data_IF_726704301933
#
_entry.id   IF_726704301933
#
_cell.length_a   1.000
_cell.length_b   1.000
_cell.length_c   1.000
_cell.angle_alpha   90.00
_cell.angle_beta   90.00
_cell.angle_gamma   90.00
#
_symmetry.space_group_name_H-M   'P 1'
#
loop_
_entity.id
_entity.type
_entity.pdbx_description
1 polymer ?
#
# COMPACT_ATOMS: atom_id res chain seq x y z
N UNK A 1 2.99 5.32 0.01
CA UNK A 1 2.02 5.46 1.04
C UNK A 1 0.96 6.38 0.19
N UNK A 2 0.68 7.50 -0.59
CA UNK A 2 -0.12 7.80 -1.81
C UNK A 2 -0.97 7.00 -2.37
N UNK A 3 -0.28 6.07 -3.37
CA UNK A 3 -1.33 4.99 -3.87
C UNK A 3 -2.16 4.41 -3.06
N UNK A 4 -1.64 4.14 -1.53
CA UNK A 4 -2.64 3.45 -1.12
C UNK A 4 -3.63 4.34 -0.30
N UNK A 5 -3.32 5.17 -0.13
CA UNK A 5 -4.27 6.06 0.61
C UNK A 5 -5.20 6.50 -0.37
N UNK A 6 -4.48 6.66 -2.20
CA UNK A 6 -5.43 6.99 -3.26
C UNK A 6 -6.51 5.55 -3.83
N UNK A 7 -6.27 4.20 -3.15
CA UNK A 7 -7.08 3.56 -3.66
C UNK A 7 -8.05 3.08 -2.68
N UNK A 8 -7.69 3.55 -1.54
CA UNK A 8 -8.86 3.86 -0.29
C UNK A 8 -10.01 4.73 -0.49
N UNK A 9 -9.12 6.13 -0.89
CA UNK A 9 -10.45 6.65 -1.19
C UNK A 9 -11.27 6.65 -2.55
N UNK A 10 -10.82 5.84 -3.46
CA UNK A 10 -11.34 5.10 -5.02
C UNK A 10 -12.41 4.07 -4.21
N UNK A 11 -12.04 3.52 -3.09
CA UNK A 11 -13.34 2.55 -3.26
C UNK A 11 -14.34 2.85 -2.27
N UNK A 12 -13.93 4.10 -1.21
CA UNK A 12 -14.66 4.55 -0.67
C UNK A 12 -15.71 5.41 -1.05
N UNK A 13 -15.46 5.38 -2.81
CA UNK A 13 -16.23 6.74 -3.26
C UNK A 13 -16.56 7.96 -2.57
N UNK A 14 -15.92 8.54 -1.87
CA UNK A 14 -15.45 9.37 -0.81
C UNK A 14 -14.27 11.08 -1.97
N UNK A 15 -15.10 11.72 -2.37
CA UNK A 15 -14.27 13.09 -2.93
C UNK A 15 -12.88 13.00 -2.03
N UNK A 16 -11.87 13.30 -3.17
CA UNK A 16 -10.23 13.48 -2.53
C UNK A 16 -10.25 15.06 -2.40
N UNK A 17 -9.72 15.72 -0.98
CA UNK A 17 -9.56 16.74 -0.83
C UNK A 17 -8.19 16.76 -1.09
N UNK A 18 -7.36 17.73 -2.03
CA UNK A 18 -6.38 17.60 -2.23
C UNK A 18 -5.72 17.57 -0.77
N UNK A 19 -5.83 19.32 -0.21
CA UNK A 19 -4.97 19.32 0.92
C UNK A 19 -4.44 18.17 2.09
N UNK A 20 -5.85 17.43 2.54
CA UNK A 20 -5.92 16.36 3.59
C UNK A 20 -5.40 15.16 2.77
N UNK A 21 -5.37 15.21 1.78
CA UNK A 21 -5.09 13.72 0.68
C UNK A 21 -3.32 13.97 0.82
N UNK A 22 -3.01 15.07 0.62
CA UNK A 22 -1.37 15.23 1.04
C UNK A 22 -0.87 15.03 2.25
N UNK A 23 -1.40 15.99 3.38
CA UNK A 23 -1.55 16.00 4.87
C UNK A 23 -1.15 14.28 4.84
N UNK A 24 -2.45 13.41 5.27
CA UNK A 24 -2.65 12.26 5.34
C UNK A 24 -1.53 11.22 5.10
N UNK A 25 -1.09 11.54 3.58
CA UNK A 25 0.20 10.95 3.15
C UNK A 25 1.10 10.95 3.53
N UNK A 26 1.70 11.92 4.10
CA UNK A 26 2.49 12.16 4.86
C UNK A 26 3.03 12.03 6.01
N UNK A 27 1.61 12.13 6.56
CA UNK A 27 1.53 11.79 8.57
C UNK A 27 1.73 10.34 7.98
N UNK A 28 0.87 9.43 7.50
CA UNK A 28 0.90 7.78 7.39
C UNK A 28 2.49 7.52 7.09
N UNK A 29 3.03 8.00 5.89
CA UNK A 29 4.49 7.69 5.50
C UNK A 29 5.39 7.50 6.65
N UNK A 30 5.14 9.21 7.26
CA UNK A 30 6.25 9.00 8.60
C UNK A 30 6.00 7.93 9.97
N UNK A 31 4.62 8.25 10.04
CA UNK A 31 4.09 7.20 11.28
C UNK A 31 4.52 5.54 10.87
N UNK A 32 4.37 4.85 9.54
CA UNK A 32 5.23 3.83 9.16
C UNK A 32 6.56 3.80 8.99
N UNK A 33 7.15 4.88 8.74
CA UNK A 33 8.77 5.09 9.18
C UNK A 33 8.84 4.95 10.78
N UNK A 34 8.68 5.62 11.27
CA UNK A 34 8.57 5.04 12.89
C UNK A 34 8.34 3.98 13.64
N UNK A 35 6.93 2.81 12.90
CA UNK A 35 6.55 1.65 13.25
C UNK A 35 8.03 0.60 12.63
N UNK A 36 7.96 0.81 11.65
CA UNK A 36 9.50 0.48 10.72
C UNK A 36 10.93 0.23 11.72
N UNK A 37 11.18 1.55 13.08
CA UNK A 37 11.99 1.54 13.83
C UNK A 37 11.93 0.95 14.84
N UNK A 38 11.14 0.59 15.28
CA UNK A 38 10.45 -0.46 16.35
C UNK A 38 11.54 -1.88 15.94
N UNK A 39 12.15 -2.15 16.89
CA UNK A 39 12.89 -3.79 17.02
C UNK A 39 11.76 -4.92 17.20
N UNK A 40 11.09 -5.24 16.20
CA UNK A 40 9.99 -5.85 16.26
C UNK A 40 9.73 -7.13 14.82
N UNK A 41 8.64 -8.16 15.31
CA UNK A 41 8.69 -8.74 13.96
C UNK A 41 8.51 -8.08 12.89
N UNK A 42 8.50 -8.59 11.86
CA UNK A 42 8.27 -7.54 10.21
C UNK A 42 6.50 -7.67 10.37
N UNK A 43 5.87 -8.85 10.57
CA UNK A 43 4.38 -8.96 10.16
C UNK A 43 3.81 -8.11 11.81
N UNK A 44 4.22 -7.71 12.48
CA UNK A 44 3.44 -7.17 13.68
C UNK A 44 3.77 -5.74 13.14
N UNK A 45 4.83 -4.95 12.23
CA UNK A 45 4.41 -4.03 12.14
C UNK A 45 3.64 -3.52 11.08
N UNK A 46 2.85 -4.56 9.68
CA UNK A 46 1.75 -4.76 8.98
C UNK A 46 0.58 -4.48 9.68
N UNK A 47 0.57 -5.12 10.60
CA UNK A 47 -0.64 -5.14 11.65
C UNK A 47 -1.13 -4.05 12.17
N UNK A 48 -0.02 -3.23 12.90
CA UNK A 48 0.47 -1.79 13.32
C UNK A 48 -0.07 -0.83 12.40
N UNK A 49 0.80 -0.94 11.20
CA UNK A 49 0.25 -0.16 9.88
C UNK A 49 -0.98 -0.33 9.26
N UNK A 50 -1.82 -1.36 9.29
CA UNK A 50 -2.73 -1.77 9.02
C UNK A 50 -4.07 -1.05 9.68
N UNK A 51 -3.91 -1.11 11.09
CA UNK A 51 -4.98 -0.20 12.37
C UNK A 51 -4.41 1.16 12.60
N UNK A 52 -3.28 1.59 11.76
CA UNK A 52 -2.93 3.13 11.84
C UNK A 52 -4.09 3.76 10.96
N UNK A 53 -4.11 2.75 9.87
CA UNK A 53 -4.51 3.26 8.44
C UNK A 53 -5.90 3.28 8.75
N UNK A 54 -6.69 2.62 9.24
CA UNK A 54 -8.06 2.15 9.40
C UNK A 54 -8.29 3.49 10.41
N UNK A 55 -8.07 3.91 11.84
CA UNK A 55 -7.52 4.84 12.18
C UNK A 55 -8.08 6.30 11.83
N UNK A 56 -6.64 6.34 10.68
CA UNK A 56 -6.84 7.63 10.13
C UNK A 56 -7.85 7.69 9.04
N UNK A 57 -8.18 7.02 8.39
CA UNK A 57 -9.45 6.87 7.08
C UNK A 57 -10.80 6.96 8.12
N UNK A 58 -10.79 6.59 9.38
CA UNK A 58 -11.87 7.13 9.53
C UNK A 58 -12.28 8.20 10.45
N UNK A 59 -11.04 8.52 11.00
CA UNK A 59 -11.36 10.87 11.63
C UNK A 59 -11.66 11.25 10.15
N UNK A 60 -10.98 11.03 8.80
CA UNK A 60 -11.45 11.34 7.93
C UNK A 60 -12.43 11.34 7.51
N UNK A 61 -13.39 10.51 7.79
CA UNK A 61 -14.85 10.44 8.14
C UNK A 61 -15.71 9.23 7.03
N UNK A 62 -14.53 8.38 6.66
CA UNK A 62 -14.99 7.37 5.78
C UNK A 62 -15.68 6.11 7.73
N UNK A 63 -16.73 5.61 7.00
CA UNK A 63 -17.66 4.58 8.23
C UNK A 63 -16.23 3.85 8.74
N UNK A 64 -15.97 3.42 9.93
CA UNK A 64 -15.16 2.14 10.33
C UNK A 64 -15.32 1.02 9.39
N UNK A 65 -16.32 0.71 8.93
CA UNK A 65 -16.70 -0.51 8.64
C UNK A 65 -15.73 -1.24 7.27
N UNK A 66 -16.64 0.34 6.53
CA UNK A 66 -15.56 0.85 5.34
C UNK A 66 -14.40 1.02 5.15
N UNK A 67 -13.55 1.82 6.00
CA UNK A 67 -12.57 1.56 6.27
C UNK A 67 -11.83 0.61 6.63
N UNK A 68 -12.31 -0.50 7.44
CA UNK A 68 -11.68 -1.79 7.15
C UNK A 68 -11.57 -2.83 6.33
N UNK A 69 -12.93 -2.75 5.48
CA UNK A 69 -12.96 -3.49 4.40
C UNK A 69 -12.10 -2.84 3.02
N UNK A 70 -11.93 -1.81 3.24
CA UNK A 70 -11.03 -0.97 1.96
C UNK A 70 -9.53 -1.19 2.41
N UNK A 71 -9.07 -1.02 3.11
CA UNK A 71 -7.53 -0.61 3.71
C UNK A 71 -7.22 -1.98 3.93
N UNK A 72 -8.27 -3.41 4.16
CA UNK A 72 -7.49 -4.68 4.01
C UNK A 72 -7.44 -5.25 2.39
N UNK A 73 -8.26 -4.63 1.55
CA UNK A 73 -8.39 -4.76 0.33
C UNK A 73 -7.35 -4.51 -0.24
N UNK A 74 -6.78 -2.80 0.18
CA UNK A 74 -5.80 -2.12 -0.46
C UNK A 74 -4.30 -2.71 -0.26
N UNK A 75 -3.84 -3.31 0.82
CA UNK A 75 -3.04 -4.42 1.70
C UNK A 75 -3.06 -5.58 1.11
N UNK A 76 -4.27 -6.19 0.87
CA UNK A 76 -4.05 -7.56 0.26
C UNK A 76 -3.37 -7.49 -1.57
N UNK A 77 -4.12 -6.38 -2.28
CA UNK A 77 -3.34 -5.76 -3.25
C UNK A 77 -1.90 -5.75 -3.35
N UNK A 78 -1.69 -5.24 -2.49
CA UNK A 78 0.46 -4.80 -2.17
C UNK A 78 0.57 -5.71 -2.05
N UNK A 79 0.52 -6.76 -1.14
CA UNK A 79 1.01 -8.25 -0.96
C UNK A 79 1.16 -9.07 -1.48
N UNK A 80 0.31 -8.90 -2.58
CA UNK A 80 -0.16 -9.76 -4.01
C UNK A 80 1.21 -9.13 -5.33
N UNK A 81 1.30 -8.06 -5.22
CA UNK A 81 2.26 -7.11 -5.97
C UNK A 81 3.08 -7.22 -5.66
N UNK A 82 3.44 -7.70 -4.28
CA UNK A 82 5.12 -7.75 -4.01
C UNK A 82 5.36 -9.45 -4.50
N UNK A 83 4.72 -10.08 -3.97
CA UNK A 83 4.46 -11.43 -4.56
C UNK A 83 5.07 -11.89 -6.11
N UNK A 84 3.82 -10.88 -7.12
CA UNK A 84 3.81 -10.94 -8.51
C UNK A 84 5.32 -10.43 -8.95
N UNK A 85 6.00 -9.17 -8.01
CA UNK A 85 7.04 -9.29 -8.98
C UNK A 85 8.53 -9.86 -8.05
N UNK A 86 8.47 -10.47 -7.20
CA UNK A 86 9.10 -11.54 -7.08
C UNK A 86 9.30 -12.83 -7.80
N UNK A 87 8.11 -13.29 -8.20
CA UNK A 87 8.06 -14.54 -9.36
C UNK A 87 8.56 -13.86 -10.55
N UNK A 88 8.08 -12.62 -10.79
CA UNK A 88 8.75 -12.13 -12.16
C UNK A 88 10.39 -11.99 -12.42
N UNK A 89 10.83 -11.18 -10.98
CA UNK A 89 12.13 -10.98 -10.95
C UNK A 89 13.22 -12.55 -10.96
N UNK A 90 12.34 -13.44 -10.12
CA UNK A 90 12.85 -15.09 -9.85
C UNK A 90 12.37 -15.67 -11.74
N UNK A 91 12.03 -15.21 -12.85
CA UNK A 91 11.86 -15.80 -13.71
C UNK A 91 13.13 -15.09 -14.52
N UNK A 92 13.35 -13.49 -14.59
CA UNK A 92 14.48 -12.77 -15.30
C UNK A 92 15.66 -13.48 -14.60
N UNK A 93 15.66 -13.54 -13.71
CA UNK A 93 17.54 -13.74 -12.98
C UNK A 93 17.39 -15.17 -12.21
N UNK A 94 17.53 -16.35 -12.57
CA UNK A 94 18.09 -17.41 -11.51
C UNK A 94 18.86 -17.65 -10.35
N UNK A 95 19.83 -16.24 -10.58
CA UNK A 95 20.69 -15.81 -9.41
C UNK A 95 20.91 -14.99 -9.01
N UNK A 96 19.42 -14.51 -9.16
CA UNK A 96 18.81 -12.78 -8.05
C UNK A 96 18.92 -13.48 -6.62
N UNK A 97 18.96 -14.88 -6.02
CA UNK A 97 19.36 -15.14 -4.50
C UNK A 97 20.56 -14.67 -4.40
N UNK A 98 21.57 -15.10 -5.25
CA UNK A 98 22.96 -15.45 -4.80
C UNK A 98 23.89 -13.74 -4.64
N UNK A 99 24.12 -12.90 -5.60
CA UNK A 99 24.60 -11.95 -5.60
C UNK A 99 24.53 -10.58 -5.03
N UNK A 100 23.24 -10.56 -4.61
CA UNK A 100 23.30 -8.65 -3.94
C UNK A 100 22.07 -8.47 -3.23
N UNK A 101 22.29 -8.53 -1.47
CA UNK A 101 20.81 -8.24 -0.70
C UNK A 101 20.74 -6.33 -0.85
N UNK A 102 21.66 -6.05 -1.10
CA UNK A 102 21.13 -4.70 -1.26
C UNK A 102 20.66 -4.25 -2.90
N UNK A 103 20.86 -4.79 -3.65
CA UNK A 103 20.05 -4.82 -4.87
C UNK A 103 18.50 -5.44 -4.67
N UNK A 104 18.16 -7.02 -4.26
CA UNK A 104 17.54 -7.35 -4.19
C UNK A 104 16.33 -6.27 -3.07
N UNK A 105 16.48 -5.73 -2.02
CA UNK A 105 15.41 -4.74 -1.66
C UNK A 105 15.17 -3.68 -2.43
N UNK A 106 15.80 -3.02 -2.80
CA UNK A 106 15.48 -1.75 -3.96
C UNK A 106 14.91 -2.08 -5.03
N UNK A 107 15.28 -3.29 -5.30
CA UNK A 107 14.26 -3.94 -6.90
C UNK A 107 13.05 -4.60 -6.31
N UNK A 108 12.61 -4.91 -5.07
CA UNK A 108 11.71 -5.52 -5.26
C UNK A 108 10.23 -4.41 -4.51
N UNK A 109 10.96 -3.22 -4.45
CA UNK A 109 9.76 -1.97 -4.22
C UNK A 109 9.36 -1.26 -4.85
N UNK A 110 10.20 -1.39 -5.95
CA UNK A 110 10.01 0.07 -7.21
C UNK A 110 9.04 -0.71 -7.97
N UNK A 111 9.14 -2.19 -8.46
CA UNK A 111 8.24 -2.79 -9.40
C UNK A 111 6.76 -3.21 -9.31
N UNK A 112 7.07 -3.25 -7.48
CA UNK A 112 5.67 -3.38 -6.86
C UNK A 112 4.71 -2.63 -6.80
N UNK A 113 5.35 -1.07 -6.93
CA UNK A 113 4.23 0.81 -6.68
C UNK A 113 4.24 0.32 -7.96
N UNK A 114 4.59 -0.03 -9.18
CA UNK A 114 3.99 -0.25 -10.40
C UNK A 114 2.72 -1.05 -10.56
N UNK A 115 2.46 -2.14 -10.10
CA UNK A 115 1.41 -2.77 -10.25
C UNK A 115 0.63 -2.50 -9.30
N UNK A 116 0.71 -2.00 -7.86
CA UNK A 116 0.27 -1.17 -7.32
C UNK A 116 -1.01 0.09 -7.81
N UNK A 117 0.10 0.87 -8.97
CA UNK A 117 -0.50 1.86 -9.79
C UNK A 117 -1.09 1.68 -10.98
N UNK A 118 -1.05 0.33 -11.64
CA UNK A 118 -1.77 0.07 -12.65
C UNK A 118 -3.19 -0.69 -11.76
N UNK A 119 -3.32 -1.25 -10.51
CA UNK A 119 -4.45 -1.73 -10.32
C UNK A 119 -5.15 -0.57 -9.82
N UNK A 120 -4.71 0.62 -8.86
CA UNK A 120 -5.63 1.55 -8.84
C UNK A 120 -6.64 2.57 -9.77
N UNK A 121 -5.31 2.50 -11.03
CA UNK A 121 -5.88 3.18 -12.44
C UNK A 121 -6.93 2.13 -12.71
N UNK A 122 -6.91 0.89 -12.57
CA UNK A 122 -8.36 0.16 -12.42
C UNK A 122 -9.55 0.41 -12.17
N UNK A 123 -9.13 0.04 -10.99
CA UNK A 123 -9.70 -0.02 -9.73
C UNK A 123 -11.02 1.61 -10.49
N UNK A 124 -10.25 3.01 -10.19
CA UNK A 124 -10.91 3.95 -10.65
C UNK A 124 -11.78 3.94 -12.13
N UNK A 125 -10.80 3.32 -12.94
CA UNK A 125 -12.21 3.06 -14.35
C UNK A 125 -13.28 2.08 -14.25
N UNK A 126 -12.99 1.44 -13.46
CA UNK A 126 -14.23 0.00 -13.12
C UNK A 126 -15.74 0.83 -12.10
N UNK A 127 -15.24 1.80 -11.12
CA UNK A 127 -15.97 2.66 -10.15
C UNK A 127 -16.62 3.70 -10.81
N UNK A 128 -15.93 4.14 -12.08
CA UNK A 128 -16.88 5.11 -13.11
C UNK A 128 -17.24 5.09 -14.60
N UNK A 129 -17.26 3.26 -14.11
CA UNK A 129 -18.45 2.77 -15.10
C UNK A 129 -20.06 2.45 -13.98
N UNK A 130 -20.22 2.48 -13.28
CA UNK A 130 -21.14 2.05 -12.27
C UNK A 130 -21.88 3.64 -11.77
#
# INVERSE_FOLDING_TARGET
MFIVNFIIYTLSKKSINNTNYYIVSILLSVLTYVVRLLPIYYGVHIVINIITFISIMTILGIPLIKSIKNTLITFTILEFSEILNLIILIILDNKFWTDNEIYIKGSLGIPSLIFLFLSAVILKYRIKSE
#
